data_IF_515881526035
#
_entry.id   IF_515881526035
#
_cell.length_a   1.000
_cell.length_b   1.000
_cell.length_c   1.000
_cell.angle_alpha   90.00
_cell.angle_beta   90.00
_cell.angle_gamma   90.00
#
_symmetry.space_group_name_H-M   'P 1'
#
loop_
_entity.id
_entity.type
_entity.pdbx_description
1 polymer ?
#
# COMPACT_ATOMS: atom_id res chain seq x y z
N UNK A 1 16.42 -25.40 6.19
CA UNK A 1 16.94 -24.13 6.93
C UNK A 1 16.71 -23.41 6.01
N UNK A 2 15.84 -22.43 6.11
CA UNK A 2 15.52 -20.79 5.56
C UNK A 2 14.33 -20.06 5.39
N UNK A 3 13.76 -19.86 6.75
CA UNK A 3 13.33 -18.40 6.75
C UNK A 3 11.77 -18.30 5.85
N UNK A 4 10.60 -18.93 6.36
CA UNK A 4 9.39 -18.91 5.85
C UNK A 4 8.89 -17.30 6.09
N UNK A 5 9.56 -16.27 6.52
CA UNK A 5 9.32 -15.16 6.63
C UNK A 5 9.93 -14.02 5.26
N UNK A 6 10.71 -14.32 4.95
CA UNK A 6 11.10 -13.25 3.53
C UNK A 6 10.02 -13.61 2.18
N UNK A 7 9.75 -15.02 2.23
CA UNK A 7 9.00 -15.03 1.05
C UNK A 7 8.16 -14.25 0.67
N UNK A 8 6.89 -13.71 1.72
CA UNK A 8 5.72 -13.18 1.85
C UNK A 8 6.23 -11.98 1.66
N UNK A 9 6.96 -11.17 2.54
CA UNK A 9 7.29 -9.70 2.07
C UNK A 9 7.86 -9.51 0.38
N UNK A 10 8.86 -10.65 -0.11
CA UNK A 10 9.25 -10.23 -1.41
C UNK A 10 7.94 -10.65 -2.51
N UNK A 11 7.10 -11.20 -1.85
CA UNK A 11 6.09 -11.54 -2.99
C UNK A 11 5.10 -10.40 -2.81
N UNK A 12 5.09 -9.72 -1.81
CA UNK A 12 4.18 -8.59 -1.79
C UNK A 12 4.52 -7.19 -2.37
N UNK A 13 6.47 -7.08 -2.26
CA UNK A 13 7.21 -6.23 -3.09
C UNK A 13 6.94 -6.22 -4.48
N UNK A 14 7.43 -7.72 -4.68
CA UNK A 14 7.18 -8.41 -6.59
C UNK A 14 5.91 -7.74 -7.11
N UNK A 15 4.67 -7.64 -6.17
CA UNK A 15 3.01 -8.04 -6.74
C UNK A 15 2.94 -6.48 -6.89
N UNK A 16 3.36 -5.06 -5.75
CA UNK A 16 3.61 -4.02 -6.11
C UNK A 16 4.62 -3.46 -6.77
N UNK A 17 6.24 -3.84 -7.26
CA UNK A 17 6.87 -3.34 -7.87
C UNK A 17 5.90 -3.58 -9.89
N UNK A 18 5.62 -4.67 -9.44
CA UNK A 18 4.76 -5.27 -11.25
C UNK A 18 3.19 -4.55 -11.63
N UNK A 19 2.47 -3.87 -10.41
CA UNK A 19 1.71 -3.26 -10.28
C UNK A 19 1.01 -2.19 -10.34
N UNK A 20 2.00 -1.85 -9.50
CA UNK A 20 2.36 -0.07 -8.66
C UNK A 20 0.72 -0.43 -7.09
N UNK A 21 0.34 0.63 -7.32
CA UNK A 21 -0.60 1.14 -5.86
C UNK A 21 -1.50 0.24 -5.85
N UNK A 22 -1.47 -0.58 -4.90
CA UNK A 22 -2.86 -1.45 -4.54
C UNK A 22 -3.32 -1.59 -3.14
N UNK A 23 -5.03 -1.90 -2.78
CA UNK A 23 -4.92 -1.95 -1.85
C UNK A 23 -5.01 -3.23 -1.18
N UNK A 24 -5.34 -3.87 -0.24
CA UNK A 24 -5.71 -5.04 0.63
C UNK A 24 -6.53 -5.94 0.09
N UNK A 25 -7.52 -5.75 -0.49
CA UNK A 25 -8.22 -6.74 -1.60
C UNK A 25 -7.60 -7.08 -2.56
N UNK A 26 -7.05 -5.95 -3.66
CA UNK A 26 -5.86 -6.53 -4.71
C UNK A 26 -5.37 -7.19 -4.07
N UNK A 27 -3.98 -6.53 -3.52
CA UNK A 27 -3.03 -7.35 -3.03
C UNK A 27 -3.80 -9.41 -1.95
N UNK A 28 -4.69 -9.41 -1.44
CA UNK A 28 -5.24 -10.83 -1.09
C UNK A 28 -5.61 -11.66 -2.29
N UNK A 29 -6.12 -10.57 -3.37
CA UNK A 29 -6.28 -12.13 -4.60
C UNK A 29 -4.85 -12.19 -5.39
N UNK A 30 -4.14 -11.33 -5.33
CA UNK A 30 -3.00 -11.72 -6.36
C UNK A 30 -1.62 -12.74 -5.29
N UNK A 31 -1.73 -12.51 -4.21
CA UNK A 31 -1.31 -13.73 -3.14
C UNK A 31 -1.66 -14.75 -2.55
N UNK A 32 -3.13 -14.86 -3.03
CA UNK A 32 -3.73 -15.64 -2.35
C UNK A 32 -3.95 -16.03 -1.03
N UNK A 33 -3.78 -15.12 -0.34
CA UNK A 33 -4.20 -14.92 1.30
C UNK A 33 -5.31 -14.88 1.97
N UNK A 34 -5.51 -14.97 2.60
CA UNK A 34 -7.28 -15.12 3.02
C UNK A 34 -7.16 -12.56 3.80
N UNK A 35 -8.07 -12.32 4.06
CA UNK A 35 -8.30 -11.20 4.06
C UNK A 35 -7.42 -10.63 5.45
N UNK A 36 -7.64 -11.66 6.28
CA UNK A 36 -6.93 -11.42 8.00
C UNK A 36 -5.23 -11.24 7.49
N UNK A 37 -4.82 -12.30 6.89
CA UNK A 37 -3.21 -12.42 6.75
C UNK A 37 -2.89 -11.29 5.72
N UNK A 38 -3.43 -11.21 4.50
CA UNK A 38 -3.51 -9.80 3.58
C UNK A 38 -3.40 -8.36 4.79
N UNK A 39 -3.75 -8.00 5.96
CA UNK A 39 -3.49 -7.20 6.48
C UNK A 39 -2.62 -7.95 7.62
N UNK A 40 -2.52 -8.21 7.91
CA UNK A 40 -1.49 -8.65 8.53
C UNK A 40 0.21 -8.50 7.66
N UNK A 41 0.23 -9.19 6.64
CA UNK A 41 0.88 -8.69 5.76
C UNK A 41 1.72 -7.30 5.38
N UNK A 42 0.64 -7.07 5.29
CA UNK A 42 0.25 -5.01 4.67
C UNK A 42 0.96 -4.33 5.86
N UNK A 43 0.37 -4.62 6.94
CA UNK A 43 0.99 -4.06 8.52
C UNK A 43 2.33 -3.99 9.17
N UNK A 44 2.47 -5.24 8.69
CA UNK A 44 4.11 -5.88 9.06
C UNK A 44 5.11 -4.93 7.84
N UNK A 45 4.98 -5.07 6.97
CA UNK A 45 5.43 -4.46 5.51
C UNK A 45 5.97 -2.39 6.43
N UNK A 46 4.68 -2.02 5.84
CA UNK A 46 4.13 -0.76 6.53
C UNK A 46 5.00 -0.56 7.85
N UNK A 47 5.10 -0.93 9.13
CA UNK A 47 5.58 -1.14 9.96
C UNK A 47 7.50 -1.24 9.77
N UNK A 48 7.45 -2.06 9.03
CA UNK A 48 9.00 -2.35 8.15
C UNK A 48 9.51 -1.17 7.35
N UNK A 49 8.83 -0.02 7.08
CA UNK A 49 9.12 1.33 5.89
C UNK A 49 9.32 0.32 4.93
N UNK A 50 8.86 -0.29 4.52
CA UNK A 50 8.68 -1.27 3.07
C UNK A 50 7.79 -0.79 1.45
N UNK A 51 6.88 -0.56 2.74
CA UNK A 51 5.48 0.73 2.02
C UNK A 51 4.63 1.12 2.71
N UNK A 52 4.30 2.61 1.70
CA UNK A 52 3.60 3.19 2.32
C UNK A 52 1.92 3.53 1.85
N UNK A 53 1.49 4.07 2.79
CA UNK A 53 -0.20 4.49 1.87
C UNK A 53 0.02 5.66 1.04
N UNK A 54 -0.39 5.11 0.06
CA UNK A 54 -0.69 6.47 -1.20
C UNK A 54 -1.65 6.87 -2.23
N UNK A 55 -2.37 6.97 -1.90
CA UNK A 55 -4.02 7.21 -1.80
C UNK A 55 -5.06 6.25 -1.24
N UNK A 56 -6.20 7.41 -0.84
CA UNK A 56 -7.40 6.65 -0.66
C UNK A 56 -8.22 5.96 -2.49
N UNK A 57 -8.69 4.85 -2.09
CA UNK A 57 -9.76 4.63 -3.14
C UNK A 57 -11.39 4.39 -3.14
N UNK A 58 -11.91 5.42 -3.95
CA UNK A 58 -13.33 5.30 -3.92
C UNK A 58 -13.60 4.09 -4.45
N UNK A 59 -14.67 3.59 -2.94
CA UNK A 59 -15.73 2.67 -3.46
C UNK A 59 -16.97 3.29 -2.77
N UNK A 60 -17.85 3.23 -4.02
CA UNK A 60 -19.37 3.93 -3.90
C UNK A 60 -20.05 4.68 -3.09
N UNK A 61 -19.59 4.42 -1.70
CA UNK A 61 -19.63 5.29 -0.60
C UNK A 61 -19.09 5.64 -0.08
N UNK A 62 -17.46 5.14 0.09
CA UNK A 62 -16.75 5.92 1.37
C UNK A 62 -15.07 5.90 0.84
N UNK A 63 -14.50 6.75 1.47
CA UNK A 63 -12.96 7.18 1.33
C UNK A 63 -12.16 5.88 2.54
N UNK A 64 -12.63 4.70 2.41
CA UNK A 64 -12.02 4.15 3.67
C UNK A 64 -11.20 3.21 3.04
N UNK A 65 -11.27 2.48 2.11
CA UNK A 65 -9.67 2.04 1.27
C UNK A 65 -8.44 2.49 1.22
N UNK A 66 -7.51 1.54 1.63
CA UNK A 66 -6.17 2.27 1.68
C UNK A 66 -5.62 1.74 0.43
N UNK A 67 -4.57 2.28 -0.27
CA UNK A 67 -3.96 1.73 -1.53
C UNK A 67 -2.34 2.33 -0.47
N UNK A 68 -1.58 0.93 -0.77
CA UNK A 68 -0.05 1.22 -0.78
C UNK A 68 0.45 0.70 -1.86
N UNK A 69 1.73 1.19 -1.48
CA UNK A 69 2.84 0.96 -2.78
C UNK A 69 4.37 0.92 -2.05
N UNK A 70 5.18 0.47 -2.83
CA UNK A 70 6.49 0.80 -2.44
C UNK A 70 7.11 1.67 -1.79
N UNK A 71 7.39 1.79 -0.88
CA UNK A 71 8.62 3.22 -0.08
C UNK A 71 10.03 2.88 -0.68
N UNK A 72 10.16 3.62 -1.68
CA UNK A 72 11.68 3.29 -1.84
C UNK A 72 12.28 4.94 -2.16
N UNK A 73 13.48 5.28 -1.34
CA UNK A 73 13.89 6.94 -2.37
C UNK A 73 14.56 6.22 -3.84
N UNK A 74 14.24 5.06 -4.48
CA UNK A 74 14.85 5.56 -5.52
C UNK A 74 13.68 6.28 -6.89
N UNK A 75 14.49 7.49 -7.22
CA UNK A 75 13.93 8.49 -8.05
C UNK A 75 13.31 8.29 -9.08
N UNK A 76 13.63 7.15 -9.83
CA UNK A 76 13.36 6.63 -11.02
C UNK A 76 11.82 5.81 -10.88
N UNK A 77 11.94 4.77 -9.86
CA UNK A 77 10.60 4.12 -9.34
C UNK A 77 9.88 5.20 -9.08
N UNK A 78 9.92 6.46 -8.06
CA UNK A 78 9.15 7.68 -7.64
C UNK A 78 8.42 8.08 -9.07
N UNK A 79 9.51 8.53 -10.07
CA UNK A 79 8.52 9.00 -10.85
C UNK A 79 8.22 8.02 -12.10
N UNK A 80 8.10 6.81 -12.66
CA UNK A 80 7.52 5.89 -12.99
C UNK A 80 6.17 5.99 -12.78
N UNK A 81 6.17 5.83 -10.88
CA UNK A 81 5.05 5.80 -9.96
C UNK A 81 4.22 6.97 -10.46
N UNK A 82 4.72 8.24 -10.67
CA UNK A 82 4.21 9.74 -10.63
C UNK A 82 3.73 9.58 -12.04
N UNK A 83 4.30 9.45 -12.91
CA UNK A 83 3.87 8.86 -14.34
C UNK A 83 2.63 7.89 -14.85
N UNK A 84 3.09 6.67 -14.23
CA UNK A 84 2.17 5.61 -13.87
C UNK A 84 0.43 6.35 -13.16
N UNK A 85 0.59 7.46 -12.80
CA UNK A 85 -0.42 7.70 -12.00
C UNK A 85 -1.93 7.16 -11.66
N UNK A 86 -2.05 6.58 -10.84
CA UNK A 86 -3.10 6.89 -9.94
C UNK A 86 -4.07 7.64 -10.86
N UNK A 87 -4.76 7.41 -11.66
CA UNK A 87 -5.59 7.57 -12.69
C UNK A 87 -6.90 6.58 -12.07
N UNK A 88 -8.28 7.23 -11.97
CA UNK A 88 -9.52 6.45 -12.08
C UNK A 88 -9.82 6.28 -10.91
N UNK A 89 -9.79 5.45 -9.88
CA UNK A 89 -10.14 4.90 -8.59
C UNK A 89 -9.83 5.47 -7.75
N UNK A 90 -8.85 6.19 -7.58
CA UNK A 90 -8.02 6.69 -6.46
C UNK A 90 -7.80 7.99 -6.75
N UNK A 91 -8.41 8.24 -5.10
CA UNK A 91 -8.70 9.86 -4.61
C UNK A 91 -7.43 10.67 -4.62
N UNK A 92 -7.81 11.95 -5.18
CA UNK A 92 -6.48 13.20 -4.74
C UNK A 92 -5.65 13.24 -3.55
N UNK A 93 -7.27 13.03 -2.76
CA UNK A 93 -7.05 13.25 -1.14
C UNK A 93 -6.04 12.07 -0.88
N UNK A 94 -5.18 12.94 -1.08
CA UNK A 94 -3.66 12.15 0.03
C UNK A 94 -4.00 11.69 1.58
N UNK A 95 -3.51 10.62 2.29
CA UNK A 95 -4.23 10.23 3.78
C UNK A 95 -3.14 11.35 4.20
N UNK A 96 -3.73 12.76 4.49
CA UNK A 96 -3.13 13.73 5.19
C UNK A 96 -3.42 13.09 6.63
N UNK A 97 -2.10 13.01 7.48
CA UNK A 97 -1.88 12.31 8.79
C UNK A 97 -2.21 11.38 9.17
N UNK A 98 -1.44 10.18 9.95
CA UNK A 98 -1.80 9.06 10.63
C UNK A 98 -2.78 9.31 11.57
N UNK A 99 -3.62 8.06 12.42
CA UNK A 99 -4.19 7.91 12.84
C UNK A 99 -3.60 7.47 14.01
N UNK A 100 -2.99 8.76 14.90
CA UNK A 100 -2.14 9.14 16.03
C UNK A 100 -1.41 10.44 16.15
N UNK A 101 -2.25 11.28 16.42
CA UNK A 101 -1.98 12.50 16.20
C UNK A 101 -3.38 13.49 16.89
N UNK A 102 -3.28 13.93 17.93
CA UNK A 102 -4.09 15.26 18.48
C UNK A 102 -3.64 16.62 17.59
N UNK A 103 -5.27 16.63 17.18
CA UNK A 103 -5.91 17.88 16.12
C UNK A 103 -4.93 19.13 17.46
N UNK A 104 -3.54 19.53 17.00
CA UNK A 104 -3.21 21.07 17.35
C UNK A 104 -3.87 22.01 16.28
N UNK A 105 -5.40 22.99 17.07
CA UNK A 105 -5.33 24.03 16.48
C UNK A 105 -4.25 24.95 15.85
N UNK A 106 -4.62 25.25 14.39
CA UNK A 106 -4.10 27.17 14.58
C UNK A 106 -5.16 27.29 13.87
#
# INVERSE_FOLDING_TARGET
MARVGGSLMQALWDCLLQRGPATAHDLSGSLQLSRTETYQAVRKAADQGLIKVVAHVHTDDNHRTLAWDIDSPDQELVWLRHEQRVRGRYCTCLPTCPRGGKVGAA
#
